data_IF_890404848605
#
_entry.id   IF_890404848605
#
_cell.length_a   1.000
_cell.length_b   1.000
_cell.length_c   1.000
_cell.angle_alpha   90.00
_cell.angle_beta   90.00
_cell.angle_gamma   90.00
#
_symmetry.space_group_name_H-M   'P 1'
#
loop_
_entity.id
_entity.type
_entity.pdbx_description
1 polymer ?
#
# COMPACT_ATOMS: atom_id res chain seq x y z
N UNK A 1 22.21 -17.69 28.97
CA UNK A 1 21.31 -17.44 27.65
C UNK A 1 21.06 -16.16 26.82
N UNK A 2 20.51 -15.63 27.34
CA UNK A 2 20.38 -14.36 26.93
C UNK A 2 21.46 -13.32 26.18
N UNK A 3 22.52 -13.86 26.60
CA UNK A 3 23.80 -12.63 25.89
C UNK A 3 23.86 -12.82 24.89
N UNK A 4 23.87 -14.82 24.67
CA UNK A 4 24.47 -15.72 23.80
C UNK A 4 23.39 -15.21 22.46
N UNK A 5 22.29 -15.15 22.91
CA UNK A 5 21.13 -15.14 21.91
C UNK A 5 21.15 -13.43 21.05
N UNK A 6 21.36 -12.86 21.91
CA UNK A 6 21.60 -11.49 21.14
C UNK A 6 23.06 -11.11 20.77
N UNK A 7 24.49 -12.11 20.35
CA UNK A 7 25.52 -11.96 20.15
C UNK A 7 25.26 -12.89 18.90
N UNK A 8 24.58 -13.71 19.07
CA UNK A 8 24.07 -14.66 17.55
C UNK A 8 23.44 -13.67 16.78
N UNK A 9 22.34 -12.79 17.16
CA UNK A 9 21.56 -11.96 16.73
C UNK A 9 22.52 -10.42 15.92
N UNK A 10 23.56 -10.25 16.07
CA UNK A 10 24.26 -9.11 15.99
C UNK A 10 24.93 -9.68 14.91
N UNK A 11 25.50 -11.19 15.46
CA UNK A 11 26.52 -11.57 13.84
C UNK A 11 25.81 -11.95 13.32
N UNK A 12 24.33 -12.83 12.97
CA UNK A 12 23.67 -12.42 11.81
C UNK A 12 23.29 -11.24 11.33
N UNK A 13 22.84 -10.29 11.84
CA UNK A 13 22.96 -8.92 11.13
C UNK A 13 24.21 -8.68 10.40
N UNK A 14 25.34 -8.57 11.30
CA UNK A 14 26.64 -8.25 10.56
C UNK A 14 26.90 -8.59 9.21
N UNK A 15 26.98 -10.31 9.12
CA UNK A 15 26.71 -11.22 8.19
C UNK A 15 25.62 -10.94 6.95
N UNK A 16 24.66 -10.47 7.42
CA UNK A 16 23.54 -10.17 6.14
C UNK A 16 23.79 -8.97 5.44
N UNK A 17 24.19 -8.31 6.66
CA UNK A 17 24.67 -6.86 5.72
C UNK A 17 25.60 -6.63 4.75
N UNK A 18 26.69 -7.66 5.38
CA UNK A 18 27.86 -7.78 4.51
C UNK A 18 27.75 -8.75 2.97
N UNK A 19 26.68 -9.40 2.85
CA UNK A 19 26.44 -10.56 1.55
C UNK A 19 25.48 -9.40 1.16
N UNK A 20 24.92 -8.64 1.57
CA UNK A 20 23.73 -7.60 1.05
C UNK A 20 24.96 -6.94 0.05
N UNK A 21 25.80 -6.39 0.96
CA UNK A 21 26.91 -5.16 0.10
C UNK A 21 27.67 -6.20 -1.02
N UNK A 22 28.17 -7.23 -0.63
CA UNK A 22 28.80 -8.23 -1.61
C UNK A 22 27.83 -8.33 -2.88
N UNK A 23 26.87 -8.59 -2.74
CA UNK A 23 25.78 -8.95 -3.49
C UNK A 23 25.52 -7.81 -4.62
N UNK A 24 25.20 -6.26 -4.07
CA UNK A 24 25.63 -5.13 -4.97
C UNK A 24 26.81 -4.87 -6.10
N UNK A 25 28.26 -5.28 -4.74
CA UNK A 25 29.38 -5.63 -5.65
C UNK A 25 29.38 -6.25 -6.99
N UNK A 26 28.98 -7.60 -6.84
CA UNK A 26 29.78 -8.39 -7.50
C UNK A 26 28.40 -8.46 -8.60
N UNK A 27 27.23 -8.33 -8.91
CA UNK A 27 25.75 -8.23 -9.48
C UNK A 27 24.96 -6.65 -10.04
N UNK A 28 26.16 -5.92 -10.08
CA UNK A 28 26.04 -4.76 -10.59
C UNK A 28 25.12 -4.54 -11.56
N UNK A 29 24.84 -5.08 -12.82
CA UNK A 29 23.85 -5.54 -13.66
C UNK A 29 22.74 -5.95 -13.38
N UNK A 30 22.60 -6.86 -13.08
CA UNK A 30 21.11 -7.23 -12.59
C UNK A 30 20.60 -6.53 -11.30
N UNK A 31 21.56 -5.72 -10.24
CA UNK A 31 20.97 -4.85 -9.31
C UNK A 31 20.40 -3.45 -9.97
N UNK A 32 21.19 -2.92 -11.01
CA UNK A 32 20.99 -1.78 -11.73
C UNK A 32 19.45 -1.88 -12.36
N UNK A 33 19.14 -2.88 -13.46
CA UNK A 33 18.39 -3.49 -14.13
C UNK A 33 17.08 -3.93 -12.71
N UNK A 34 17.01 -4.00 -11.47
CA UNK A 34 16.10 -4.02 -10.81
C UNK A 34 15.48 -3.15 -10.11
N UNK A 35 17.30 -1.55 -9.91
CA UNK A 35 16.53 -0.33 -9.86
C UNK A 35 15.50 0.31 -10.95
N UNK A 36 15.92 -0.02 -12.31
CA UNK A 36 15.22 0.66 -13.43
C UNK A 36 13.63 0.04 -13.47
N UNK A 37 13.78 -0.88 -13.48
CA UNK A 37 12.25 -1.38 -13.64
C UNK A 37 11.50 -1.34 -12.28
N UNK A 38 12.05 -0.94 -11.30
CA UNK A 38 11.11 -0.33 -10.43
C UNK A 38 10.49 1.34 -10.29
N UNK A 39 11.90 1.99 -10.77
CA UNK A 39 12.06 3.43 -11.54
C UNK A 39 10.95 3.36 -12.42
N UNK A 40 10.39 2.31 -13.36
CA UNK A 40 9.55 2.39 -14.30
C UNK A 40 8.14 2.31 -13.94
N UNK A 41 8.48 1.03 -12.81
CA UNK A 41 6.63 1.15 -12.28
C UNK A 41 6.55 2.45 -11.26
N UNK A 42 7.46 3.50 -10.80
CA UNK A 42 7.00 4.49 -10.32
C UNK A 42 6.71 5.44 -11.05
N UNK A 43 7.20 5.75 -11.90
CA UNK A 43 6.59 6.34 -13.18
C UNK A 43 5.08 6.36 -13.95
N UNK A 44 5.28 4.74 -14.37
CA UNK A 44 4.09 4.59 -15.08
C UNK A 44 3.03 4.23 -14.19
N UNK A 45 2.84 3.73 -12.97
CA UNK A 45 1.92 3.10 -12.21
C UNK A 45 1.42 4.19 -10.68
N UNK A 46 2.52 4.31 -10.56
CA UNK A 46 2.76 4.36 -8.64
C UNK A 46 2.12 5.78 -8.13
N UNK A 47 3.15 6.92 -8.95
CA UNK A 47 3.09 8.32 -8.87
C UNK A 47 1.97 8.32 -9.68
N UNK A 48 1.06 8.47 -10.76
CA UNK A 48 0.05 8.59 -11.43
C UNK A 48 -1.41 8.32 -10.48
N UNK A 49 -1.21 6.92 -10.26
CA UNK A 49 -1.94 6.67 -9.13
C UNK A 49 -2.53 6.92 -8.09
N UNK A 50 -1.49 7.26 -7.04
CA UNK A 50 -1.52 7.94 -5.67
C UNK A 50 -0.99 9.09 -5.79
N UNK A 51 -0.36 9.75 -6.44
CA UNK A 51 -0.08 11.36 -5.94
C UNK A 51 -1.45 12.55 -5.55
N UNK A 52 -2.23 12.47 -6.84
CA UNK A 52 -3.37 13.12 -6.38
C UNK A 52 -4.02 12.81 -5.40
N UNK A 53 -4.35 11.48 -4.75
CA UNK A 53 -5.17 10.73 -4.11
C UNK A 53 -4.52 11.59 -2.52
N UNK A 54 -3.09 11.70 -2.68
CA UNK A 54 -2.24 11.89 -1.38
C UNK A 54 -2.64 13.49 -1.01
N UNK A 55 -2.57 14.24 -2.19
CA UNK A 55 -2.89 15.42 -1.56
C UNK A 55 -4.43 15.70 -1.28
N UNK A 56 -5.51 14.98 -1.85
CA UNK A 56 -6.42 15.48 -1.55
C UNK A 56 -6.56 14.63 0.00
N UNK A 57 -6.25 13.29 0.36
CA UNK A 57 -6.41 13.22 1.43
C UNK A 57 -5.71 14.36 2.60
N UNK A 58 -4.71 15.32 2.15
CA UNK A 58 -3.67 15.98 2.93
C UNK A 58 -4.84 17.28 3.06
N UNK A 59 -5.63 17.56 2.15
CA UNK A 59 -6.12 18.69 2.43
C UNK A 59 -7.77 18.07 3.22
N UNK A 60 -8.36 16.93 3.09
CA UNK A 60 -9.46 16.65 3.94
C UNK A 60 -8.66 16.58 5.07
N UNK A 61 -7.99 16.21 5.59
CA UNK A 61 -7.00 15.91 7.58
C UNK A 61 -7.20 17.61 7.26
N UNK A 62 -6.72 18.64 6.81
CA UNK A 62 -6.12 20.00 7.08
C UNK A 62 -7.17 20.61 7.24
N UNK A 63 -7.93 20.53 5.86
CA UNK A 63 -9.28 21.51 6.54
C UNK A 63 -10.07 21.48 7.23
N UNK A 64 -10.50 19.89 7.91
CA UNK A 64 -10.96 19.52 9.01
C UNK A 64 -12.50 19.38 8.63
N UNK A 65 -12.78 18.94 7.65
CA UNK A 65 -13.95 18.59 6.68
C UNK A 65 -14.58 16.63 6.94
N UNK A 66 -13.36 16.33 7.55
CA UNK A 66 -13.76 14.91 8.34
C UNK A 66 -14.39 15.21 9.99
N UNK A 67 -14.30 16.55 10.60
CA UNK A 67 -14.88 16.68 11.45
C UNK A 67 -15.98 17.41 11.24
N UNK A 68 -16.81 17.69 10.31
CA UNK A 68 -17.94 18.26 8.97
C UNK A 68 -18.88 17.15 9.05
N UNK A 69 -18.84 15.69 9.58
CA UNK A 69 -19.67 14.37 9.71
C UNK A 69 -21.07 14.86 10.40
N UNK A 70 -22.29 14.64 9.62
CA UNK A 70 -23.53 15.01 10.14
C UNK A 70 -23.34 13.73 11.84
N UNK A 71 -24.25 14.67 12.87
CA UNK A 71 -23.93 13.13 14.54
C UNK A 71 -24.80 12.33 13.67
N UNK A 72 -25.90 12.03 13.14
CA UNK A 72 -26.51 10.53 12.46
C UNK A 72 -25.62 9.57 11.90
N UNK A 73 -25.07 10.30 10.90
CA UNK A 73 -23.71 9.63 10.61
C UNK A 73 -22.55 8.66 11.72
N UNK A 74 -22.29 9.79 11.91
CA UNK A 74 -21.44 9.43 13.18
C UNK A 74 -22.17 8.32 14.17
N UNK A 75 -23.08 8.39 14.66
CA UNK A 75 -23.96 8.11 15.64
C UNK A 75 -23.81 6.82 14.81
N UNK A 76 -24.01 6.52 13.49
CA UNK A 76 -24.27 4.83 12.50
C UNK A 76 -23.00 4.22 12.61
N UNK A 77 -21.57 5.33 12.47
CA UNK A 77 -20.37 4.72 12.70
C UNK A 77 -20.17 4.09 13.86
N UNK A 78 -20.25 4.72 15.00
CA UNK A 78 -19.70 4.56 16.48
C UNK A 78 -20.89 2.87 16.61
N UNK A 79 -21.87 3.06 16.92
CA UNK A 79 -22.85 1.99 16.83
C UNK A 79 -22.42 0.31 15.95
N UNK A 80 -22.15 0.63 14.90
CA UNK A 80 -21.38 -0.52 13.61
C UNK A 80 -20.14 -0.58 13.80
N UNK A 81 -19.60 0.33 13.04
CA UNK A 81 -18.15 0.22 13.15
C UNK A 81 -16.92 0.19 14.58
N UNK A 82 -18.03 1.41 15.58
CA UNK A 82 -17.05 1.14 16.89
C UNK A 82 -15.78 2.36 16.29
N UNK A 83 -16.48 3.12 15.90
CA UNK A 83 -15.10 4.38 14.98
C UNK A 83 -16.25 5.69 15.19
N UNK A 84 -15.29 6.77 15.51
CA UNK A 84 -15.97 7.95 16.13
C UNK A 84 -16.18 8.66 14.35
N UNK A 85 -17.30 9.76 14.11
CA UNK A 85 -17.78 9.95 13.29
C UNK A 85 -16.56 10.63 12.15
N UNK A 86 -16.06 11.33 12.70
CA UNK A 86 -14.51 11.82 11.92
C UNK A 86 -13.57 10.68 11.24
N UNK A 87 -13.64 9.67 11.62
CA UNK A 87 -12.83 8.79 11.68
C UNK A 87 -13.65 8.20 10.11
N UNK A 88 -15.15 7.83 10.15
CA UNK A 88 -15.68 7.32 8.87
C UNK A 88 -15.02 8.12 7.33
N UNK A 89 -14.86 9.26 6.94
CA UNK A 89 -14.00 9.81 5.99
C UNK A 89 -12.68 9.15 5.91
N UNK A 90 -12.06 9.44 7.01
CA UNK A 90 -10.24 8.48 6.64
C UNK A 90 -10.47 7.29 6.28
N UNK A 91 -11.50 6.62 6.89
CA UNK A 91 -12.23 4.57 6.70
C UNK A 91 -12.19 4.44 5.50
N UNK A 92 -12.82 5.34 4.85
CA UNK A 92 -13.75 5.36 2.93
C UNK A 92 -12.77 5.68 2.35
N UNK A 93 -11.99 6.97 2.46
CA UNK A 93 -11.10 7.34 1.56
C UNK A 93 -9.10 6.73 1.87
N UNK A 94 -9.24 5.56 2.98
CA UNK A 94 -8.29 5.22 3.01
C UNK A 94 -8.38 3.62 2.38
N UNK A 95 -9.46 3.03 1.89
CA UNK A 95 -9.67 2.27 1.07
C UNK A 95 -9.71 2.23 -0.70
N UNK A 96 -10.03 3.56 -0.83
CA UNK A 96 -9.92 4.19 -2.26
C UNK A 96 -8.92 4.80 -2.47
N UNK A 97 -8.12 5.62 -1.36
CA UNK A 97 -6.71 6.26 -1.92
C UNK A 97 -5.95 5.82 -2.04
N UNK A 98 -5.47 4.55 -1.68
CA UNK A 98 -4.34 3.47 -1.63
C UNK A 98 -3.70 3.66 -0.63
N UNK A 99 -2.66 2.53 -0.78
CA UNK A 99 -2.19 1.83 1.22
C UNK A 99 -1.81 3.00 2.11
N UNK A 100 -0.41 3.96 1.82
CA UNK A 100 -0.22 4.51 2.46
C UNK A 100 -0.73 5.51 2.83
N UNK A 101 -1.86 5.95 2.42
CA UNK A 101 -2.99 7.15 2.30
C UNK A 101 -3.92 7.43 3.52
N UNK A 102 -3.88 6.34 3.83
CA UNK A 102 -4.99 5.74 5.02
C UNK A 102 -4.26 5.87 5.94
N UNK A 103 -3.25 5.38 6.14
CA UNK A 103 -2.16 5.20 7.36
C UNK A 103 -1.62 6.58 7.90
N UNK A 104 -1.38 7.25 6.54
CA UNK A 104 -0.27 8.93 6.71
C UNK A 104 -1.76 9.59 7.47
N UNK A 105 -3.12 9.38 6.93
CA UNK A 105 -4.06 10.45 7.53
C UNK A 105 -4.26 10.04 9.02
N UNK A 106 -4.37 8.61 9.17
CA UNK A 106 -4.71 8.23 11.05
C UNK A 106 -3.24 8.60 11.97
N UNK A 107 -1.84 8.25 11.31
CA UNK A 107 -0.99 8.51 12.13
C UNK A 107 -1.14 10.46 12.26
N UNK A 108 -1.23 11.27 11.68
CA UNK A 108 -1.84 12.77 11.67
C UNK A 108 -3.20 12.55 13.01
N UNK A 109 -3.55 12.02 12.96
CA UNK A 109 -5.00 12.12 14.37
C UNK A 109 -3.77 11.42 15.26
N UNK A 110 -3.07 10.71 15.41
CA UNK A 110 -2.20 9.92 16.73
C UNK A 110 -1.35 11.33 17.07
N UNK A 111 -1.20 12.17 16.45
CA UNK A 111 0.13 13.54 16.41
C UNK A 111 -0.95 14.28 16.76
N UNK A 112 -1.94 14.22 16.50
CA UNK A 112 -2.70 15.48 17.39
C UNK A 112 -3.66 15.21 18.46
N UNK A 113 -3.45 13.82 18.94
CA UNK A 113 -3.28 13.38 20.28
C UNK A 113 -4.96 12.77 20.54
N UNK A 114 -5.73 12.93 19.39
CA UNK A 114 -7.39 12.31 19.14
C UNK A 114 -7.43 10.67 19.55
N UNK A 115 -6.20 9.66 18.41
CA UNK A 115 -6.00 8.62 18.67
C UNK A 115 -4.97 7.92 19.53
N UNK A 116 -5.59 6.80 20.53
CA UNK A 116 -4.15 6.25 20.72
C UNK A 116 -3.44 5.43 19.69
N UNK A 117 -2.21 4.79 19.99
CA UNK A 117 -1.05 3.99 19.00
C UNK A 117 -1.77 2.78 18.64
N UNK A 118 -2.40 2.08 19.54
CA UNK A 118 -2.84 0.80 19.48
C UNK A 118 -4.11 1.09 18.67
N UNK A 119 -4.62 1.38 18.83
CA UNK A 119 -5.98 1.74 17.99
C UNK A 119 -5.58 2.52 16.97
N UNK A 120 -4.76 3.24 16.73
CA UNK A 120 -4.61 3.52 15.53
C UNK A 120 -4.04 2.48 14.59
N UNK A 121 -2.91 1.15 15.38
CA UNK A 121 -2.29 0.31 14.29
C UNK A 121 -3.52 -0.26 13.64
N UNK A 122 -4.86 -0.95 14.63
CA UNK A 122 -6.27 -1.65 13.94
C UNK A 122 -6.62 -0.65 12.61
N UNK A 123 -6.88 0.94 13.04
CA UNK A 123 -7.30 1.54 11.90
C UNK A 123 -6.36 1.69 10.70
N UNK A 124 -5.27 1.33 10.96
CA UNK A 124 -4.52 1.48 10.15
C UNK A 124 -4.16 0.31 9.03
N UNK A 125 -4.74 -1.00 9.76
CA UNK A 125 -5.41 -2.00 9.26
C UNK A 125 -6.02 -1.51 8.55
N UNK A 126 -7.58 -1.24 8.92
CA UNK A 126 -8.57 -1.27 8.13
C UNK A 126 -9.01 -0.23 7.07
N UNK A 127 -8.17 0.72 7.26
CA UNK A 127 -7.95 1.80 6.25
C UNK A 127 -7.04 1.69 5.07
N UNK A 128 -6.68 0.75 4.61
CA UNK A 128 -6.01 -0.47 4.33
C UNK A 128 -6.58 -0.47 2.81
N UNK A 129 -6.12 -0.39 1.42
CA UNK A 129 -6.81 -1.00 0.41
C UNK A 129 -5.31 -0.56 -0.83
N UNK A 130 -5.54 -1.17 -1.95
CA UNK A 130 -5.11 -1.09 -3.14
C UNK A 130 -6.11 -0.12 -4.02
N UNK A 131 -5.75 1.05 -3.93
CA UNK A 131 -6.75 2.18 -4.73
C UNK A 131 -7.24 1.69 -6.08
N UNK A 132 -8.34 1.83 -6.26
CA UNK A 132 -8.68 2.09 -8.10
C UNK A 132 -8.06 1.85 -9.04
N UNK A 133 -7.19 3.18 -9.21
CA UNK A 133 -6.35 3.40 -10.08
C UNK A 133 -5.70 2.08 -9.93
N UNK A 134 -5.23 1.63 -9.14
CA UNK A 134 -3.96 0.43 -9.35
C UNK A 134 -4.64 -1.14 -9.68
N UNK A 135 -6.31 -0.94 -8.95
CA UNK A 135 -6.24 -2.20 -9.62
C UNK A 135 -7.31 -2.21 -11.00
N UNK A 136 -7.39 -1.39 -11.41
CA UNK A 136 -8.04 -1.67 -12.89
C UNK A 136 -7.09 -1.02 -13.58
N UNK A 137 -5.94 -0.14 -13.44
CA UNK A 137 -5.16 -0.21 -14.09
C UNK A 137 -4.03 -0.91 -14.74
N UNK A 138 -3.20 -1.33 -13.59
CA UNK A 138 -2.37 -2.54 -13.28
C UNK A 138 -2.49 -3.84 -13.09
N UNK A 139 -3.52 -4.06 -12.47
CA UNK A 139 -4.13 -5.43 -12.59
C UNK A 139 -5.35 -6.01 -13.33
N UNK A 140 -6.47 -5.58 -12.85
CA UNK A 140 -7.54 -5.83 -14.16
C UNK A 140 -6.95 -5.72 -15.24
N UNK A 141 -6.82 -4.55 -15.98
CA UNK A 141 -6.44 -3.86 -17.11
C UNK A 141 -5.22 -4.74 -17.76
N UNK A 142 -4.62 -5.40 -17.04
CA UNK A 142 -3.04 -5.60 -17.88
C UNK A 142 -2.99 -7.28 -17.66
N UNK A 143 -3.72 -7.53 -16.46
CA UNK A 143 -3.89 -9.48 -16.23
C UNK A 143 -5.03 -10.09 -16.98
N UNK A 144 -6.12 -9.55 -16.93
CA UNK A 144 -7.47 -10.37 -17.23
C UNK A 144 -8.53 -9.48 -18.43
N UNK A 145 -7.58 -7.99 -18.84
CA UNK A 145 -8.43 -7.43 -19.66
C UNK A 145 -9.72 -6.94 -19.50
N UNK A 146 -10.08 -7.05 -18.54
CA UNK A 146 -11.94 -7.36 -18.04
C UNK A 146 -11.80 -6.30 -16.82
N UNK A 147 -12.65 -5.05 -16.74
CA UNK A 147 -13.18 -4.16 -15.69
C UNK A 147 -13.61 -5.02 -14.95
N UNK A 148 -14.61 -6.02 -15.11
CA UNK A 148 -15.12 -6.40 -14.60
C UNK A 148 -14.41 -7.11 -13.07
N UNK A 149 -13.30 -8.44 -13.97
CA UNK A 149 -12.21 -8.25 -12.87
C UNK A 149 -11.91 -7.79 -11.95
N UNK A 150 -11.54 -6.39 -11.86
CA UNK A 150 -11.40 -5.67 -10.92
C UNK A 150 -12.27 -4.86 -10.59
N UNK A 151 -13.45 -5.32 -10.69
CA UNK A 151 -14.84 -4.74 -9.92
C UNK A 151 -14.90 -5.54 -8.68
N UNK A 152 -14.51 -6.53 -9.14
CA UNK A 152 -14.74 -7.83 -8.25
C UNK A 152 -13.98 -8.01 -7.13
N UNK A 153 -12.11 -7.82 -7.00
CA UNK A 153 -11.17 -7.57 -6.48
C UNK A 153 -11.71 -6.34 -5.90
N UNK A 154 -11.84 -5.28 -6.13
CA UNK A 154 -12.57 -3.92 -5.20
C UNK A 154 -13.72 -3.92 -4.43
N UNK A 155 -14.38 -5.03 -4.92
CA UNK A 155 -15.61 -5.55 -4.16
C UNK A 155 -15.52 -6.13 -2.95
N UNK A 156 -14.53 -6.94 -3.14
CA UNK A 156 -14.03 -8.48 -2.13
C UNK A 156 -13.02 -8.03 -1.34
N UNK A 157 -12.36 -6.54 -1.63
CA UNK A 157 -11.17 -6.17 -0.35
C UNK A 157 -11.96 -5.00 0.37
N UNK A 158 -13.19 -4.58 -0.34
CA UNK A 158 -14.01 -3.55 0.64
C UNK A 158 -14.87 -4.52 1.79
N UNK A 159 -15.35 -5.29 1.41
CA UNK A 159 -16.46 -6.40 2.11
C UNK A 159 -15.00 -6.91 3.39
N UNK A 160 -13.73 -7.20 2.61
CA UNK A 160 -13.16 -8.03 3.96
C UNK A 160 -12.84 -6.93 4.73
N UNK A 161 -12.37 -5.27 4.20
CA UNK A 161 -11.91 -4.56 5.42
C UNK A 161 -13.48 -3.79 6.28
N UNK A 162 -14.63 -4.58 5.50
CA UNK A 162 -16.13 -3.84 6.44
C UNK A 162 -16.05 -4.89 7.51
N UNK A 163 -15.95 -6.25 7.16
CA UNK A 163 -16.17 -7.52 7.71
C UNK A 163 -15.12 -7.24 8.96
N UNK A 164 -13.80 -7.21 8.63
CA UNK A 164 -12.65 -6.66 9.80
C UNK A 164 -13.27 -5.71 10.89
N UNK A 165 -13.78 -4.64 10.28
CA UNK A 165 -14.44 -3.31 11.15
C UNK A 165 -15.07 -4.39 12.04
N UNK A 166 -16.40 -4.68 11.75
CA UNK A 166 -17.34 -5.74 12.43
C UNK A 166 -16.69 -6.30 13.44
N UNK A 167 -16.03 -7.20 13.19
CA UNK A 167 -15.64 -8.02 14.02
C UNK A 167 -14.50 -7.23 14.86
N UNK A 168 -13.70 -6.44 14.84
CA UNK A 168 -12.71 -5.84 15.59
C UNK A 168 -13.69 -4.98 16.46
N UNK A 169 -14.77 -4.50 15.93
CA UNK A 169 -16.12 -3.46 16.40
C UNK A 169 -15.57 -3.52 18.40
N UNK A 170 -15.69 -4.34 18.68
CA UNK A 170 -15.56 -4.75 20.43
C UNK A 170 -14.37 -3.67 20.93
N UNK A 171 -13.37 -4.30 19.93
CA UNK A 171 -11.55 -3.49 20.39
C UNK A 171 -11.98 -1.77 19.81
N UNK A 172 -12.36 -1.52 19.00
CA UNK A 172 -12.35 -0.18 18.85
C UNK A 172 -13.41 0.64 19.17
N UNK A 173 -14.72 0.03 19.88
CA UNK A 173 -15.23 0.90 21.09
C UNK A 173 -14.72 0.93 22.67
N UNK A 174 -14.09 0.18 22.76
CA UNK A 174 -13.31 0.10 24.09
C UNK A 174 -12.59 1.33 24.19
N UNK A 175 -11.90 2.00 23.30
CA UNK A 175 -11.02 3.12 23.00
C UNK A 175 -11.47 3.94 22.68
N UNK A 176 -12.65 4.38 22.62
CA UNK A 176 -13.28 5.50 22.04
C UNK A 176 -13.10 6.62 22.77
N UNK A 177 -12.52 7.82 22.70
CA UNK A 177 -12.38 9.27 23.24
C UNK A 177 -13.47 9.86 23.11
N UNK A 178 -14.52 10.08 24.24
CA UNK A 178 -15.56 11.08 24.04
C UNK A 178 -14.89 12.76 23.97
N UNK A 179 -15.64 13.63 23.52
CA UNK A 179 -15.51 14.85 23.91
C UNK A 179 -14.20 15.60 22.95
N UNK A 180 -13.71 15.27 21.71
CA UNK A 180 -12.45 15.15 20.87
C UNK A 180 -13.14 16.59 20.16
N UNK A 181 -12.79 17.91 20.53
CA UNK A 181 -12.91 18.76 19.51
C UNK A 181 -12.91 19.08 18.15
N UNK A 182 -14.56 19.54 17.67
CA UNK A 182 -14.76 19.04 16.44
C UNK A 182 -13.52 20.73 15.76
N UNK A 183 -12.78 20.45 14.83
CA UNK A 183 -12.09 21.29 14.30
C UNK A 183 -13.47 22.19 12.96
N UNK A 184 -13.16 23.32 12.87
CA UNK A 184 -14.11 24.27 12.14
C UNK A 184 -13.32 23.90 10.82
N UNK A 185 -14.13 23.94 9.77
CA UNK A 185 -13.95 23.59 8.55
C UNK A 185 -12.97 25.10 8.23
N UNK A 186 -12.15 24.95 7.40
CA UNK A 186 -11.20 26.02 6.72
C UNK A 186 -10.49 26.01 5.57
N UNK A 187 -10.84 26.09 4.73
CA UNK A 187 -9.46 26.28 3.56
C UNK A 187 -9.16 27.12 3.12
N UNK A 188 -7.62 26.90 2.80
CA UNK A 188 -6.68 28.10 2.42
C UNK A 188 -5.44 27.43 1.90
N UNK A 189 -4.83 28.66 0.65
CA UNK A 189 -3.50 28.31 -0.10
C UNK A 189 -2.81 27.72 0.27
N UNK A 190 -2.37 27.92 1.82
CA UNK A 190 -1.05 27.45 2.35
C UNK A 190 -1.75 25.54 2.67
N UNK A 191 -2.83 25.77 3.24
CA UNK A 191 -3.42 24.03 3.20
C UNK A 191 -2.87 23.55 1.88
N UNK A 192 -3.21 24.08 1.10
CA UNK A 192 -3.09 23.08 -0.40
C UNK A 192 -1.72 23.46 -1.13
N UNK A 193 -0.84 23.81 -0.43
CA UNK A 193 0.95 24.08 -0.91
C UNK A 193 1.70 22.82 0.41
N UNK A 194 0.85 23.24 1.70
CA UNK A 194 1.87 21.77 2.69
C UNK A 194 0.96 20.33 1.94
N UNK A 195 -0.41 20.25 1.34
CA UNK A 195 -0.52 19.07 0.88
C UNK A 195 0.29 18.40 -0.04
N UNK A 196 0.80 19.38 -0.79
CA UNK A 196 1.40 19.08 -2.17
C UNK A 196 2.91 18.65 -2.00
N UNK A 197 3.29 19.22 -1.40
CA UNK A 197 4.97 18.86 -0.57
C UNK A 197 4.61 18.01 0.50
N UNK A 198 3.93 18.02 1.24
CA UNK A 198 3.56 16.05 1.97
C UNK A 198 3.30 15.53 0.94
N UNK A 199 2.51 15.01 0.03
CA UNK A 199 2.12 14.31 -0.72
C UNK A 199 3.92 14.44 -1.40
N UNK A 200 4.31 15.02 -1.92
CA UNK A 200 5.97 14.59 -2.37
C UNK A 200 6.83 14.01 -1.88
N UNK A 201 6.84 13.98 -1.03
CA UNK A 201 7.46 13.93 0.12
C UNK A 201 7.44 12.36 0.50
N UNK A 202 6.25 12.00 0.60
CA UNK A 202 5.88 10.92 1.03
C UNK A 202 5.80 9.50 -0.60
N UNK A 203 5.90 10.63 -1.77
CA UNK A 203 6.19 9.52 -2.85
C UNK A 203 7.50 9.22 -3.13
N UNK A 204 8.25 10.36 -2.59
CA UNK A 204 9.38 9.58 -2.99
C UNK A 204 9.95 8.64 -1.99
N UNK A 205 9.16 8.70 -0.26
CA UNK A 205 9.38 7.77 0.24
C UNK A 205 9.24 6.41 -0.02
N UNK A 206 8.12 6.18 -0.61
CA UNK A 206 7.33 5.31 -1.26
C UNK A 206 8.43 4.60 -2.79
N UNK A 207 8.59 5.70 -3.30
CA UNK A 207 9.20 4.71 -4.38
C UNK A 207 10.75 4.46 -4.41
N UNK A 208 11.60 5.11 -3.33
CA UNK A 208 12.69 5.18 -2.64
C UNK A 208 12.46 3.59 -1.93
N UNK A 209 11.14 2.91 -1.62
CA UNK A 209 11.28 1.81 -0.42
C UNK A 209 11.06 0.34 -1.45
N UNK A 210 10.05 0.94 -2.64
CA UNK A 210 9.66 0.21 -4.03
C UNK A 210 11.33 -0.17 -4.64
N UNK A 211 12.02 0.55 -4.90
CA UNK A 211 13.27 0.16 -5.01
C UNK A 211 14.19 -0.37 -4.81
N UNK A 212 14.24 -0.10 -3.49
CA UNK A 212 14.79 -1.16 -2.04
C UNK A 212 14.39 -3.01 -2.49
N UNK A 213 13.05 -2.92 -2.30
CA UNK A 213 12.67 -4.08 -2.61
C UNK A 213 12.71 -4.88 -3.89
N UNK A 214 12.65 -4.13 -5.17
CA UNK A 214 12.76 -4.86 -6.15
C UNK A 214 14.90 -5.14 -5.94
N UNK A 215 15.68 -4.49 -5.32
CA UNK A 215 16.76 -5.27 -5.02
C UNK A 215 17.34 -6.35 -4.39
N UNK A 216 15.96 -6.29 -3.12
CA UNK A 216 16.45 -7.20 -2.18
C UNK A 216 15.32 -8.53 -2.98
N UNK A 217 13.95 -8.33 -3.66
CA UNK A 217 13.59 -9.12 -4.02
C UNK A 217 14.47 -9.70 -5.33
N UNK A 218 15.45 -9.19 -6.19
CA UNK A 218 16.68 -9.58 -6.92
C UNK A 218 17.71 -10.77 -5.90
N UNK A 219 18.01 -10.23 -5.07
CA UNK A 219 18.95 -10.48 -3.99
C UNK A 219 18.38 -12.18 -3.50
N UNK A 220 16.93 -12.35 -3.64
CA UNK A 220 16.29 -13.55 -3.27
C UNK A 220 16.57 -14.47 -4.32
N UNK A 221 16.16 -13.82 -5.55
CA UNK A 221 16.54 -14.90 -6.75
C UNK A 221 17.69 -15.60 -7.28
N UNK A 222 18.69 -14.37 -6.86
CA UNK A 222 20.14 -15.20 -6.75
C UNK A 222 20.78 -16.07 -5.65
N UNK A 223 19.92 -16.36 -4.47
CA UNK A 223 20.33 -17.49 -3.68
C UNK A 223 19.53 -18.65 -3.79
N UNK A 224 18.44 -18.37 -4.93
CA UNK A 224 17.48 -19.24 -5.06
C UNK A 224 16.57 -19.57 -4.65
N UNK A 225 15.84 -18.54 -3.43
CA UNK A 225 14.93 -18.40 -2.50
C UNK A 225 13.93 -18.27 -3.15
N UNK A 226 13.69 -17.66 -4.38
CA UNK A 226 12.37 -17.33 -5.34
C UNK A 226 12.05 -18.64 -5.78
N UNK A 227 13.33 -19.85 -6.73
CA UNK A 227 13.09 -21.10 -7.23
C UNK A 227 12.56 -21.95 -5.82
N UNK A 228 12.87 -21.61 -5.07
CA UNK A 228 12.65 -22.73 -4.02
C UNK A 228 10.78 -22.33 -3.38
N UNK A 229 10.36 -21.32 -3.04
CA UNK A 229 9.20 -20.96 -2.84
C UNK A 229 8.49 -20.92 -4.09
N UNK A 230 8.70 -20.84 -5.08
CA UNK A 230 7.80 -21.23 -6.79
C UNK A 230 7.57 -22.46 -6.79
N UNK A 231 8.50 -23.36 -6.44
CA UNK A 231 8.35 -24.50 -6.49
C UNK A 231 6.86 -25.19 -5.23
N UNK A 232 7.25 -25.08 -4.37
CA UNK A 232 5.94 -25.07 -3.23
C UNK A 232 5.01 -24.11 -3.49
N UNK A 233 4.66 -23.22 -4.18
CA UNK A 233 3.52 -22.60 -4.19
C UNK A 233 3.23 -23.36 -5.84
N UNK A 234 3.72 -23.20 -6.65
CA UNK A 234 3.40 -24.24 -7.85
C UNK A 234 2.86 -26.06 -7.56
N UNK A 235 3.23 -26.34 -6.39
CA UNK A 235 2.47 -27.65 -6.13
C UNK A 235 1.59 -27.35 -4.97
N UNK A 236 1.66 -26.25 -4.40
CA UNK A 236 0.23 -26.40 -3.91
C UNK A 236 -0.79 -26.02 -4.63
N UNK A 237 -0.79 -24.99 -5.28
CA UNK A 237 -2.02 -24.27 -6.29
C UNK A 237 -1.87 -24.88 -7.55
N UNK A 238 -1.03 -25.84 -7.96
CA UNK A 238 -1.03 -26.27 -9.68
C UNK A 238 -0.86 -25.80 -10.59
N UNK A 239 -0.31 -24.65 -10.37
CA UNK A 239 0.50 -23.37 -11.34
C UNK A 239 1.57 -23.74 -11.62
N UNK A 240 1.93 -22.93 -13.05
CA UNK A 240 2.99 -23.35 -13.50
C UNK A 240 3.77 -22.74 -12.71
N UNK A 241 5.41 -22.54 -12.70
CA UNK A 241 6.72 -22.61 -11.47
C UNK A 241 7.07 -20.64 -12.12
N UNK A 242 6.73 -20.33 -13.58
CA UNK A 242 6.71 -19.05 -13.47
C UNK A 242 5.89 -18.35 -13.10
N UNK A 243 4.57 -18.15 -13.06
CA UNK A 243 3.49 -17.85 -12.25
C UNK A 243 4.00 -17.84 -11.10
N UNK A 244 4.00 -19.13 -10.03
CA UNK A 244 4.48 -19.04 -8.78
C UNK A 244 5.51 -18.46 -8.12
N UNK A 245 6.60 -18.12 -9.05
CA UNK A 245 7.75 -17.36 -9.11
C UNK A 245 6.96 -15.66 -8.63
N UNK A 246 6.35 -15.56 -9.62
CA UNK A 246 5.22 -14.00 -9.67
C UNK A 246 4.86 -14.29 -8.64
N UNK A 247 4.13 -15.06 -8.43
CA UNK A 247 2.83 -14.65 -7.04
C UNK A 247 3.80 -14.52 -5.75
N UNK A 248 5.02 -15.10 -5.60
CA UNK A 248 6.09 -14.94 -4.40
C UNK A 248 6.35 -13.75 -4.40
N UNK A 249 6.87 -12.59 -5.38
CA UNK A 249 7.46 -11.53 -5.78
C UNK A 249 6.36 -10.92 -5.38
N UNK A 250 5.05 -10.58 -5.83
CA UNK A 250 3.78 -9.83 -5.38
C UNK A 250 3.69 -10.38 -3.70
N UNK A 251 4.02 -10.93 -2.82
CA UNK A 251 3.94 -11.52 -1.60
C UNK A 251 5.04 -10.18 -1.02
N UNK A 252 6.12 -10.43 -1.73
CA UNK A 252 6.76 -9.33 -1.22
C UNK A 252 6.70 -7.76 -1.51
N UNK A 253 6.28 -7.55 -3.09
CA UNK A 253 5.88 -6.29 -3.38
C UNK A 253 4.48 -6.32 -4.64
N UNK A 254 3.73 -5.89 -3.92
CA UNK A 254 2.22 -6.13 -4.64
C UNK A 254 1.98 -5.53 -5.97
N UNK A 255 3.51 -4.25 -6.16
CA UNK A 255 3.16 -4.12 -7.19
C UNK A 255 4.19 -4.88 -8.42
N UNK A 256 4.25 -5.81 -8.03
CA UNK A 256 5.03 -6.66 -8.94
C UNK A 256 4.10 -7.55 -9.52
N UNK A 257 2.62 -7.29 -9.39
CA UNK A 257 1.31 -8.29 -9.70
C UNK A 257 0.89 -7.91 -11.18
N UNK A 258 1.78 -6.40 -11.90
CA UNK A 258 1.94 -5.97 -13.09
C UNK A 258 2.89 -6.94 -13.96
N UNK A 259 3.48 -7.44 -13.39
CA UNK A 259 4.68 -8.87 -14.07
C UNK A 259 3.90 -10.05 -14.15
N UNK A 260 2.90 -10.38 -13.79
CA UNK A 260 2.34 -11.77 -13.63
C UNK A 260 2.26 -12.11 -15.17
N UNK A 261 2.14 -13.38 -16.23
CA UNK A 261 1.56 -13.36 -17.21
C UNK A 261 0.16 -13.17 -16.95
N UNK A 262 -0.75 -13.32 -18.22
CA UNK A 262 -1.77 -12.95 -18.33
C UNK A 262 -2.63 -14.44 -17.59
N UNK A 263 -3.22 -13.78 -16.41
CA UNK A 263 -3.79 -14.93 -15.28
C UNK A 263 -5.26 -15.15 -15.70
N UNK A 264 -5.43 -16.65 -15.67
CA UNK A 264 -6.55 -17.15 -15.91
C UNK A 264 -7.20 -16.58 -14.33
N UNK A 265 -8.64 -16.82 -14.43
CA UNK A 265 -9.77 -16.18 -13.35
C UNK A 265 -9.46 -17.01 -12.11
N UNK A 266 -9.20 -18.79 -12.32
CA UNK A 266 -8.91 -19.10 -10.92
C UNK A 266 -8.03 -18.68 -10.29
N UNK A 267 -6.97 -17.56 -10.42
CA UNK A 267 -6.03 -17.14 -9.79
C UNK A 267 -6.85 -15.57 -9.13
N UNK A 268 -7.79 -15.11 -9.58
CA UNK A 268 -8.38 -14.40 -9.41
C UNK A 268 -8.61 -13.60 -7.74
N UNK A 269 -8.70 -15.05 -6.94
CA UNK A 269 -9.28 -15.03 -5.24
C UNK A 269 -7.46 -14.60 -4.79
N UNK A 270 -6.42 -15.56 -5.28
CA UNK A 270 -5.09 -15.48 -4.94
C UNK A 270 -4.89 -14.07 -5.14
N UNK A 271 -5.24 -13.06 -6.15
CA UNK A 271 -4.89 -11.98 -6.34
C UNK A 271 -5.58 -10.70 -5.88
N UNK A 272 -6.70 -11.22 -5.14
CA UNK A 272 -7.52 -10.58 -4.41
C UNK A 272 -6.98 -10.62 -3.12
N UNK A 273 -6.25 -11.46 -2.58
CA UNK A 273 -5.72 -11.81 -1.21
C UNK A 273 -4.42 -10.99 -1.44
N UNK A 274 -3.45 -11.51 -2.48
CA UNK A 274 -2.59 -11.05 -2.25
C UNK A 274 -2.32 -8.87 -2.23
N UNK A 275 -3.64 -8.54 -3.08
CA UNK A 275 -3.63 -7.01 -3.07
C UNK A 275 -4.17 -6.24 -1.59
N UNK A 276 -5.16 -7.22 -1.02
CA UNK A 276 -5.80 -7.06 0.31
C UNK A 276 -4.87 -6.99 1.29
N UNK A 277 -3.71 -7.87 1.30
CA UNK A 277 -2.40 -7.37 1.93
C UNK A 277 -1.41 -6.89 1.45
N UNK A 278 -1.49 -6.58 0.55
CA UNK A 278 0.00 -5.49 -0.41
C UNK A 278 0.96 -5.72 -0.16
N UNK A 279 1.49 -6.83 -0.07
CA UNK A 279 3.15 -7.04 0.38
C UNK A 279 3.66 -6.15 1.46
N UNK A 280 4.96 -6.92 1.67
CA UNK A 280 5.50 -6.74 2.90
C UNK A 280 6.55 -5.36 2.09
N UNK A 281 6.73 -4.90 0.84
CA UNK A 281 7.18 -3.78 0.98
C UNK A 281 6.12 -2.34 0.98
N UNK A 282 4.65 -2.80 0.98
CA UNK A 282 4.18 -1.87 1.83
C UNK A 282 3.71 -1.84 3.23
N UNK A 283 3.74 -2.74 3.79
CA UNK A 283 3.77 -3.11 5.35
C UNK A 283 5.24 -2.03 5.76
N UNK A 284 6.26 -1.79 5.27
CA UNK A 284 7.29 -1.06 5.75
C UNK A 284 7.16 0.37 4.81
N UNK A 285 6.74 0.42 3.69
CA UNK A 285 5.77 2.16 3.84
C UNK A 285 5.41 2.57 4.53
N UNK A 286 4.05 1.63 4.96
CA UNK A 286 3.75 2.76 6.18
C UNK A 286 4.64 2.87 7.81
N UNK A 287 5.42 2.23 7.78
CA UNK A 287 6.19 2.58 8.79
C UNK A 287 7.14 3.46 8.65
N UNK A 288 6.98 3.66 7.64
CA UNK A 288 7.90 4.60 6.95
C UNK A 288 7.41 6.16 6.83
N UNK A 289 6.24 6.32 5.98
CA UNK A 289 4.79 7.60 6.41
C UNK A 289 4.63 7.49 7.68
N UNK A 290 4.56 7.03 8.56
CA UNK A 290 4.28 6.89 9.99
C UNK A 290 5.33 7.21 11.08
N UNK A 291 6.51 7.34 10.52
CA UNK A 291 7.60 7.60 11.27
C UNK A 291 7.80 6.55 12.15
N UNK A 292 7.28 5.50 12.33
CA UNK A 292 7.45 4.64 13.12
C UNK A 292 6.60 4.26 13.96
N UNK A 293 5.75 5.69 14.50
CA UNK A 293 4.71 5.90 15.41
C UNK A 293 3.69 4.74 16.14
N UNK A 294 3.49 4.16 14.94
CA UNK A 294 2.13 3.35 14.88
C UNK A 294 2.61 1.67 15.06
N UNK A 295 2.37 1.14 15.62
CA UNK A 295 2.57 -0.46 15.84
C UNK A 295 2.33 -1.29 14.75
N UNK A 296 3.56 -1.96 14.41
CA UNK A 296 3.23 -2.83 12.90
C UNK A 296 2.56 -3.89 13.37
N UNK A 297 2.46 -4.85 14.45
CA UNK A 297 1.87 -6.17 14.43
C UNK A 297 0.71 -6.01 14.59
N UNK A 298 -0.53 -4.91 15.05
CA UNK A 298 -1.93 -5.18 15.34
C UNK A 298 -2.39 -5.18 13.74
N UNK A 299 -1.58 -4.10 13.09
CA UNK A 299 -1.44 -4.25 11.63
C UNK A 299 -1.67 -5.29 10.14
N UNK A 300 -0.22 -5.85 10.82
CA UNK A 300 -0.23 -7.28 10.13
C UNK A 300 -0.97 -8.44 9.88
N UNK A 301 -1.27 -8.51 11.38
CA UNK A 301 -2.47 -9.38 12.19
C UNK A 301 -3.69 -9.12 11.18
N UNK A 302 -4.27 -7.76 11.24
CA UNK A 302 -5.14 -7.08 10.50
C UNK A 302 -5.38 -7.58 8.67
N UNK A 303 -4.08 -7.46 8.30
CA UNK A 303 -4.05 -7.62 7.00
C UNK A 303 -3.79 -8.87 6.82
N UNK A 304 -3.10 -9.81 7.38
CA UNK A 304 -3.07 -11.34 6.85
C UNK A 304 -4.78 -11.85 7.27
N UNK A 305 -5.64 -11.18 8.28
CA UNK A 305 -6.67 -11.54 8.09
C UNK A 305 -7.75 -11.03 7.13
N UNK A 306 -7.30 -10.06 6.54
CA UNK A 306 -8.30 -9.37 5.33
C UNK A 306 -7.89 -10.22 4.28
N UNK A 307 -6.57 -10.86 3.92
CA UNK A 307 -6.05 -11.50 3.03
C UNK A 307 -7.13 -12.69 2.39
N UNK A 308 -7.20 -13.35 4.12
CA UNK A 308 -7.93 -14.41 4.10
C UNK A 308 -9.90 -14.40 3.54
N UNK A 309 -9.97 -12.86 4.55
CA UNK A 309 -11.31 -12.72 4.53
C UNK A 309 -11.96 -12.43 2.66
N UNK A 310 -10.77 -11.90 2.21
CA UNK A 310 -10.76 -11.30 0.73
C UNK A 310 -10.60 -12.16 -0.37
N UNK A 311 -10.08 -13.18 -0.34
CA UNK A 311 -10.27 -14.75 -1.05
C UNK A 311 -10.99 -14.95 -0.71
N UNK A 312 -11.86 -15.36 -0.17
CA UNK A 312 -12.79 -16.30 0.38
C UNK A 312 -14.41 -15.46 -0.33
N UNK A 313 -14.82 -14.11 0.00
CA UNK A 313 -15.38 -12.83 -0.50
C UNK A 313 -14.80 -13.01 -2.14
N UNK A 314 -14.29 -12.85 -2.76
CA UNK A 314 -14.17 -13.15 -4.47
C UNK A 314 -14.50 -14.30 -4.78
N UNK A 315 -13.90 -15.66 -3.90
CA UNK A 315 -14.53 -16.78 -4.60
C UNK A 315 -16.11 -16.78 -4.79
N UNK A 316 -16.81 -15.94 -3.44
CA UNK A 316 -17.59 -15.82 -3.53
C UNK A 316 -18.62 -15.02 -4.83
N UNK A 317 -18.11 -13.67 -4.87
CA UNK A 317 -18.13 -12.99 -5.69
C UNK A 317 -18.12 -13.48 -7.44
N UNK A 318 -17.55 -13.98 -7.38
CA UNK A 318 -17.06 -14.25 -8.87
C UNK A 318 -18.27 -14.90 -10.04
N UNK A 319 -18.98 -16.34 -9.31
CA UNK A 319 -20.04 -16.96 -10.04
C UNK A 319 -21.28 -15.46 -10.52
N UNK A 320 -21.47 -14.65 -9.36
CA UNK A 320 -22.39 -13.30 -9.84
C UNK A 320 -21.92 -12.27 -10.23
N UNK A 321 -20.85 -11.93 -10.50
CA UNK A 321 -19.81 -10.75 -11.06
C UNK A 321 -19.68 -11.19 -12.53
N UNK A 322 -18.66 -12.45 -12.98
CA UNK A 322 -18.48 -13.02 -13.92
C UNK A 322 -19.11 -14.05 -14.93
N UNK A 323 -20.45 -14.24 -14.73
CA UNK A 323 -21.63 -14.62 -15.48
C UNK A 323 -21.06 -13.95 -17.10
N UNK A 324 -20.89 -14.78 -17.97
CA UNK A 324 -20.89 -14.63 -19.60
C UNK A 324 -19.26 -14.28 -19.85
N UNK A 325 -18.38 -13.65 -18.97
CA UNK A 325 -17.14 -13.25 -19.44
C UNK A 325 -16.30 -14.35 -19.45
N UNK A 326 -16.62 -15.20 -20.94
CA UNK A 326 -15.29 -15.83 -21.27
C UNK A 326 -13.92 -15.57 -21.84
N UNK A 327 -13.19 -16.61 -21.09
CA UNK A 327 -11.44 -15.62 -20.81
C UNK A 327 -11.12 -15.58 -22.39
N UNK A 328 -11.12 -15.01 -22.86
CA UNK A 328 -10.52 -14.41 -24.61
C UNK A 328 -9.08 -14.81 -24.40
N UNK A 329 -8.41 -15.88 -24.17
CA UNK A 329 -7.18 -16.22 -24.25
C UNK A 329 -6.83 -15.21 -25.53
N UNK A 330 -7.16 -13.98 -26.51
CA UNK A 330 -6.61 -13.75 -27.39
C UNK A 330 -5.10 -12.66 -26.50
N UNK A 331 -4.30 -13.37 -26.88
CA UNK A 331 -3.10 -12.71 -26.74
C UNK A 331 -2.90 -11.71 -26.93
N UNK A 332 -3.17 -10.95 -25.99
CA UNK A 332 -3.28 -9.01 -26.03
C UNK A 332 -1.53 -8.99 -26.01
N UNK A 333 -0.68 -8.90 -27.05
CA UNK A 333 0.44 -8.28 -26.86
C UNK A 333 -0.02 -7.02 -26.80
N UNK A 334 0.18 -6.95 -25.26
CA UNK A 334 0.31 -5.41 -24.61
C UNK A 334 1.18 -4.45 -25.30
N UNK A 335 0.50 -4.08 -26.36
CA UNK A 335 1.17 -3.04 -27.22
C UNK A 335 2.05 -1.79 -26.17
N UNK A 336 2.71 -1.68 -25.54
CA UNK A 336 3.45 -1.17 -24.51
C UNK A 336 2.98 0.66 -25.13
N UNK A 337 1.78 0.91 -24.85
CA UNK A 337 1.45 2.31 -25.51
C UNK A 337 2.50 3.29 -24.44
N UNK A 338 3.88 3.39 -24.69
CA UNK A 338 4.84 4.48 -24.44
C UNK A 338 3.42 5.25 -25.01
N UNK A 339 3.13 6.19 -23.70
CA UNK A 339 2.05 7.38 -23.82
C UNK A 339 3.61 8.20 -23.51
N UNK A 340 3.71 9.21 -24.90
CA UNK A 340 4.45 10.02 -24.59
C UNK A 340 4.50 11.13 -24.35
N UNK A 341 3.52 10.83 -23.13
CA UNK A 341 3.02 12.02 -22.31
C UNK A 341 4.22 12.70 -21.35
N UNK A 342 4.42 13.67 -21.69
CA UNK A 342 5.39 14.51 -20.80
C UNK A 342 5.42 14.36 -18.93
N UNK A 343 4.09 14.06 -18.91
CA UNK A 343 3.48 14.81 -17.60
C UNK A 343 4.01 13.80 -16.68
N UNK A 344 4.47 12.26 -16.66
CA UNK A 344 5.23 11.47 -15.31
C UNK A 344 6.47 12.68 -15.56
N UNK A 345 7.29 13.11 -16.25
CA UNK A 345 8.65 13.54 -16.51
C UNK A 345 8.75 14.89 -15.55
N UNK A 346 7.54 15.57 -16.03
CA UNK A 346 7.51 16.86 -15.55
C UNK A 346 7.13 16.73 -14.18
N UNK A 347 6.08 15.99 -13.12
CA UNK A 347 5.70 15.39 -12.12
C UNK A 347 7.02 15.00 -11.61
N UNK A 348 7.81 14.30 -11.64
CA UNK A 348 9.20 14.02 -11.61
C UNK A 348 9.87 15.12 -10.95
N UNK A 349 10.66 15.76 -11.71
CA UNK A 349 11.39 17.56 -11.62
C UNK A 349 10.48 17.98 -10.80
N UNK A 350 9.36 17.98 -11.11
CA UNK A 350 8.41 19.15 -10.12
C UNK A 350 8.87 18.78 -8.63
N UNK A 351 8.74 17.76 -8.34
CA UNK A 351 9.00 16.52 -6.99
C UNK A 351 10.14 16.67 -6.92
N UNK A 352 11.23 16.93 -7.15
CA UNK A 352 12.72 16.66 -7.04
C UNK A 352 12.86 18.03 -6.63
N UNK A 353 12.45 19.41 -7.64
CA UNK A 353 12.75 20.71 -7.29
C UNK A 353 12.01 21.24 -5.62
N UNK A 354 10.73 20.31 -5.22
CA UNK A 354 9.96 20.16 -3.80
C UNK A 354 10.76 20.24 -3.29
N UNK A 355 11.38 18.83 -3.10
CA UNK A 355 12.75 18.09 -2.13
C UNK A 355 13.84 19.38 -2.04
N UNK A 356 14.30 19.69 -2.81
CA UNK A 356 15.18 20.35 -2.90
C UNK A 356 15.16 21.63 -2.18
N UNK A 357 14.15 22.82 -2.91
CA UNK A 357 13.50 24.03 -1.94
C UNK A 357 13.35 23.88 -0.66
N UNK A 358 12.72 22.19 0.17
CA UNK A 358 12.17 21.92 1.21
C UNK A 358 13.88 21.77 2.23
N UNK A 359 15.16 21.15 1.27
CA UNK A 359 15.98 21.19 1.59
C UNK A 359 16.68 22.32 2.29
N UNK A 360 16.79 23.47 1.06
CA UNK A 360 17.16 24.59 1.47
C UNK A 360 16.52 25.42 2.21
N UNK A 361 15.39 25.08 2.29
CA UNK A 361 15.03 26.18 3.46
C UNK A 361 14.92 25.97 5.42
N UNK A 362 15.13 24.21 5.55
CA UNK A 362 15.39 23.34 6.34
C UNK A 362 16.93 24.14 6.90
N UNK A 363 17.66 23.96 6.07
CA UNK A 363 19.42 24.38 6.25
C UNK A 363 19.38 25.99 6.57
N UNK A 364 18.54 27.05 6.26
CA UNK A 364 18.52 28.39 7.11
C UNK A 364 17.85 28.06 8.46
N UNK A 365 17.20 27.73 8.33
CA UNK A 365 16.39 27.66 9.68
C UNK A 365 17.58 26.89 11.01
N UNK A 366 18.98 25.80 10.33
CA UNK A 366 19.67 25.24 10.99
C UNK A 366 20.89 26.14 11.23
N UNK A 367 21.18 27.24 10.61
CA UNK A 367 22.07 27.86 11.00
C UNK A 367 21.37 29.42 11.60
N UNK A 368 20.43 29.30 11.65
CA UNK A 368 19.83 30.70 12.45
C UNK A 368 19.13 30.44 13.84
N UNK A 369 19.99 29.10 14.86
CA UNK A 369 19.89 29.02 15.86
C UNK A 369 21.81 29.11 16.82
#
# INVERSE_FOLDING_TARGET
MKNFTKKAIKCAKAAAATAAFAFCMTKTAEVSQAVSGAVERCIGVVIPSLFAMMIVSGLLVRSGITGAVPRFIGMISEKLLGMEGFMLPVFTFGMFAGYPVGAKTICTEVLCGRLDKNRAALLCGLCYGAGPAFIFGCISGRLYSSPTAGAVILVSNTAANLILALLLMPKLKRSLRRGIPRRGFSLSADMLTRSVISAGRSMAEICMMIAAFSVFAQFLTEIGAEAFAGRWISKLLGTEISTSKALFRCVLDVTAAGELPCADYSLLPIISALTSFGGLCVILQVSTVTSGQIPLKPMILTRISAAVISFFACRIAMPFMLKGETVSAAAIKATIHQSTSPVPSVMLILMTAVLFLESYDGSKKFFRK
#
